data_IF_792977168240
#
_entry.id   IF_792977168240
#
_cell.length_a   1.000
_cell.length_b   1.000
_cell.length_c   1.000
_cell.angle_alpha   90.00
_cell.angle_beta   90.00
_cell.angle_gamma   90.00
#
_symmetry.space_group_name_H-M   'P 1'
#
loop_
_entity.id
_entity.type
_entity.pdbx_description
1 polymer ?
#
# COMPACT_ATOMS: atom_id res chain seq x y z
N UNK A 1 5.08 1.80 7.82
CA UNK A 1 5.14 0.78 7.08
C UNK A 1 6.20 -0.09 7.02
N UNK A 2 7.05 0.69 6.79
CA UNK A 2 8.27 -0.13 6.86
C UNK A 2 8.65 -1.06 8.19
N UNK A 3 9.30 -2.44 7.84
CA UNK A 3 9.45 -3.45 8.95
C UNK A 3 11.06 -3.25 9.48
N UNK A 4 11.45 -2.12 9.61
CA UNK A 4 12.68 -1.22 10.09
C UNK A 4 13.74 -2.22 10.15
N UNK A 5 14.00 -2.68 8.61
CA UNK A 5 15.62 -3.53 8.45
C UNK A 5 16.84 -2.55 8.99
N UNK A 6 16.96 -1.74 8.99
CA UNK A 6 17.79 -0.71 9.09
C UNK A 6 18.36 -1.02 10.81
N UNK A 7 16.70 -1.06 12.16
CA UNK A 7 16.80 -1.13 13.32
C UNK A 7 17.82 -2.64 13.45
N UNK A 8 17.54 -3.67 12.59
CA UNK A 8 18.20 -4.86 13.01
C UNK A 8 19.62 -5.06 12.63
N UNK A 9 20.12 -4.24 11.82
CA UNK A 9 21.87 -4.04 11.26
C UNK A 9 22.29 -2.70 11.60
N UNK A 10 21.21 -2.60 13.45
CA UNK A 10 22.00 -1.35 13.95
C UNK A 10 23.32 -2.12 14.92
N UNK A 11 24.53 -1.33 14.85
CA UNK A 11 25.45 -1.72 15.79
C UNK A 11 25.20 -1.41 17.04
N UNK A 12 24.48 -1.03 17.06
CA UNK A 12 24.04 -0.43 19.04
C UNK A 12 23.29 -1.89 19.32
N UNK A 13 22.72 -2.94 18.33
CA UNK A 13 21.71 -3.68 18.87
C UNK A 13 23.03 -4.78 19.06
N UNK A 14 24.20 -4.63 19.32
CA UNK A 14 25.00 -6.07 19.50
C UNK A 14 24.99 -6.24 20.85
N UNK A 15 24.32 -4.65 21.99
CA UNK A 15 24.58 -4.98 22.96
C UNK A 15 24.23 -3.97 24.03
N UNK A 16 22.83 -3.17 23.36
CA UNK A 16 22.05 -2.51 24.12
C UNK A 16 20.54 -2.39 22.68
N UNK A 17 19.37 -1.63 22.86
CA UNK A 17 18.33 -1.49 22.41
C UNK A 17 18.79 -0.72 21.14
N UNK A 18 18.68 -1.49 19.81
CA UNK A 18 18.88 -0.50 18.19
C UNK A 18 18.31 0.94 18.50
N UNK A 19 18.65 1.95 18.01
CA UNK A 19 18.62 2.69 17.31
C UNK A 19 16.68 2.83 17.26
N UNK A 20 15.46 3.84 17.20
CA UNK A 20 14.32 3.29 16.69
C UNK A 20 14.06 4.31 15.27
N UNK A 21 15.12 3.73 14.37
CA UNK A 21 15.48 4.64 13.38
C UNK A 21 14.08 4.96 12.49
N UNK A 22 13.14 4.00 12.22
CA UNK A 22 11.97 4.09 11.84
C UNK A 22 11.37 5.37 12.24
N UNK A 23 11.02 5.42 13.83
CA UNK A 23 10.11 6.75 14.43
C UNK A 23 10.61 7.56 14.27
N UNK A 24 12.46 7.89 14.28
CA UNK A 24 13.12 8.76 14.16
C UNK A 24 12.44 9.35 12.71
N UNK A 25 12.34 8.86 11.52
CA UNK A 25 12.49 9.17 10.25
C UNK A 25 10.73 9.62 10.07
N UNK A 26 9.88 8.99 10.74
CA UNK A 26 8.57 9.21 10.46
C UNK A 26 7.91 10.63 11.22
N UNK A 27 9.24 10.92 12.65
CA UNK A 27 8.87 12.18 13.29
C UNK A 27 9.28 13.32 12.70
N UNK A 28 10.91 13.00 11.93
CA UNK A 28 11.37 14.45 11.04
C UNK A 28 10.40 14.15 9.79
N UNK A 29 9.76 13.47 9.20
CA UNK A 29 9.09 13.86 8.01
C UNK A 29 7.60 14.23 8.45
N UNK A 30 6.86 14.03 9.22
CA UNK A 30 5.72 14.73 9.59
C UNK A 30 5.91 16.43 9.99
N UNK A 31 7.26 16.18 10.98
CA UNK A 31 7.87 18.13 10.92
C UNK A 31 8.09 18.70 9.95
N UNK A 32 8.66 17.97 8.95
CA UNK A 32 9.23 18.59 7.75
C UNK A 32 7.54 19.29 6.83
N UNK A 33 7.00 18.12 7.05
CA UNK A 33 5.38 18.91 6.19
C UNK A 33 4.82 19.75 7.36
N UNK A 34 4.51 19.49 8.34
CA UNK A 34 4.39 20.51 9.13
C UNK A 34 4.61 21.71 8.72
N UNK A 35 5.69 22.16 8.91
CA UNK A 35 7.00 23.26 8.76
C UNK A 35 7.08 23.52 7.40
N UNK A 36 6.36 23.16 6.41
CA UNK A 36 6.36 23.13 5.10
C UNK A 36 7.73 22.92 4.33
N UNK A 37 8.61 22.65 5.11
CA UNK A 37 9.71 22.13 4.31
C UNK A 37 9.46 20.97 2.94
N UNK A 38 8.57 20.72 2.58
CA UNK A 38 8.37 19.88 1.37
C UNK A 38 7.13 20.54 0.02
N UNK A 39 8.07 21.67 -0.33
CA UNK A 39 6.76 22.47 -1.52
C UNK A 39 7.50 21.28 -2.27
N UNK A 40 6.02 21.57 -3.61
CA UNK A 40 6.17 20.59 -4.71
C UNK A 40 7.63 21.38 -5.08
N UNK A 41 8.08 21.02 -6.73
CA UNK A 41 9.36 20.58 -7.35
C UNK A 41 9.57 20.71 -8.22
N UNK A 42 8.51 21.42 -9.25
CA UNK A 42 8.24 21.04 -11.02
C UNK A 42 9.69 20.86 -11.03
N UNK A 43 9.83 20.60 -12.43
CA UNK A 43 10.57 20.45 -13.54
C UNK A 43 11.04 21.92 -13.90
N UNK A 44 12.39 22.76 -13.93
CA UNK A 44 12.41 23.74 -14.26
C UNK A 44 12.81 24.13 -16.15
N UNK A 45 13.16 23.66 -16.92
CA UNK A 45 12.48 22.89 -17.68
C UNK A 45 11.72 21.25 -18.79
N UNK A 46 10.80 21.31 -19.74
CA UNK A 46 10.43 19.85 -19.88
C UNK A 46 11.11 19.31 -20.82
N UNK A 47 11.52 18.27 -20.76
CA UNK A 47 12.26 17.22 -21.76
C UNK A 47 11.87 17.09 -23.12
N UNK A 48 10.55 17.42 -23.44
CA UNK A 48 9.56 17.16 -24.51
C UNK A 48 8.94 15.61 -24.81
N UNK A 49 9.69 14.76 -23.94
CA UNK A 49 9.35 13.25 -23.64
C UNK A 49 8.46 13.32 -22.90
N UNK A 50 7.46 12.04 -23.21
CA UNK A 50 6.35 11.49 -22.43
C UNK A 50 6.57 10.33 -22.11
N UNK A 51 6.05 9.96 -20.79
CA UNK A 51 5.68 8.61 -20.02
C UNK A 51 4.37 8.25 -19.87
N UNK A 52 4.41 7.19 -19.96
CA UNK A 52 2.93 6.04 -19.21
C UNK A 52 3.87 5.26 -17.74
N UNK A 53 2.89 5.58 -16.94
CA UNK A 53 3.43 4.55 -15.75
C UNK A 53 2.08 3.38 -15.55
N UNK A 54 2.26 2.65 -15.80
CA UNK A 54 1.03 1.81 -15.41
C UNK A 54 0.97 1.15 -13.94
N UNK A 55 -0.15 1.05 -13.26
CA UNK A 55 -0.09 1.07 -11.26
C UNK A 55 0.05 2.18 -10.64
N UNK A 56 -0.35 2.85 -9.95
CA UNK A 56 0.26 3.64 -9.25
C UNK A 56 0.07 3.62 -7.37
N UNK A 57 0.50 2.21 -7.54
CA UNK A 57 1.40 1.59 -6.05
C UNK A 57 2.61 2.74 -5.60
N UNK A 58 3.31 1.98 -4.33
CA UNK A 58 4.15 3.14 -4.12
C UNK A 58 5.62 2.85 -5.45
N UNK A 59 5.69 1.98 -6.29
CA UNK A 59 7.07 1.74 -7.24
C UNK A 59 6.30 2.77 -8.43
N UNK A 60 5.31 2.83 -9.03
CA UNK A 60 4.66 3.66 -10.07
C UNK A 60 4.72 4.87 -9.70
N UNK A 61 4.16 5.20 -7.96
CA UNK A 61 4.25 6.69 -7.47
C UNK A 61 5.66 7.24 -8.03
N UNK A 62 6.82 6.34 -6.85
CA UNK A 62 7.98 7.00 -7.45
C UNK A 62 9.16 7.44 -8.32
N UNK A 63 8.40 6.54 -9.38
CA UNK A 63 8.80 6.85 -10.86
C UNK A 63 8.23 7.55 -11.59
N UNK A 64 7.27 7.71 -11.24
CA UNK A 64 6.29 8.86 -12.36
C UNK A 64 7.08 10.25 -11.37
N UNK A 65 7.36 10.53 -9.94
CA UNK A 65 7.50 11.77 -9.84
C UNK A 65 8.78 12.22 -9.90
N UNK A 66 9.99 10.75 -9.89
CA UNK A 66 11.07 11.28 -10.35
C UNK A 66 11.27 12.12 -11.72
N UNK A 67 10.60 10.84 -12.79
CA UNK A 67 10.26 10.93 -14.20
C UNK A 67 10.14 12.45 -14.34
N UNK A 68 8.68 13.26 -14.10
CA UNK A 68 7.94 14.49 -13.83
C UNK A 68 8.71 15.81 -13.38
N UNK A 69 9.88 15.54 -12.02
CA UNK A 69 11.10 16.42 -11.90
C UNK A 69 11.97 16.37 -12.93
N UNK A 70 12.09 15.28 -13.69
CA UNK A 70 12.85 15.35 -14.66
C UNK A 70 12.81 16.13 -15.88
N UNK A 71 11.60 16.51 -15.97
CA UNK A 71 11.06 17.16 -16.79
C UNK A 71 9.95 16.70 -18.28
N UNK A 72 9.82 15.15 -17.82
CA UNK A 72 9.03 14.50 -18.59
C UNK A 72 7.41 14.84 -18.52
N UNK A 73 6.75 14.54 -19.75
CA UNK A 73 5.32 14.87 -19.24
C UNK A 73 4.82 13.30 -18.48
N UNK A 74 4.28 13.19 -17.64
CA UNK A 74 4.21 11.85 -16.77
C UNK A 74 2.83 11.64 -16.72
N UNK A 75 2.27 10.56 -17.40
CA UNK A 75 0.61 9.99 -17.06
C UNK A 75 0.88 8.88 -16.45
N UNK A 76 0.19 8.63 -14.63
CA UNK A 76 -0.01 7.55 -14.60
C UNK A 76 -1.11 7.00 -14.61
N UNK A 77 -1.53 5.85 -15.10
CA UNK A 77 -2.79 5.11 -15.43
C UNK A 77 -3.52 4.38 -14.36
N UNK A 78 -4.45 3.92 -13.39
CA UNK A 78 -4.54 3.34 -12.39
C UNK A 78 -5.73 2.79 -12.80
N UNK A 79 -6.09 1.54 -12.27
CA UNK A 79 -7.54 0.34 -12.48
C UNK A 79 -8.48 0.88 -11.63
N UNK A 80 -7.99 0.79 -10.54
CA UNK A 80 -8.91 1.50 -9.32
C UNK A 80 -9.80 3.09 -9.44
N UNK A 81 -10.43 2.83 -8.91
CA UNK A 81 -11.33 4.79 -8.67
C UNK A 81 -10.13 5.91 -8.20
N UNK A 82 -9.01 5.28 -7.14
CA UNK A 82 -8.28 6.13 -6.15
C UNK A 82 -7.25 5.37 -6.58
N UNK A 83 -5.87 6.75 -6.84
CA UNK A 83 -4.52 6.65 -6.45
C UNK A 83 -4.31 6.19 -5.19
N UNK A 84 -3.26 5.40 -5.68
CA UNK A 84 -2.50 4.48 -4.35
C UNK A 84 -1.93 3.03 -4.35
N UNK A 85 -2.41 2.01 -5.13
CA UNK A 85 -2.33 0.63 -4.92
C UNK A 85 -3.16 0.55 -3.66
N UNK A 86 -2.02 -0.63 -3.19
CA UNK A 86 -2.24 -1.15 -1.77
C UNK A 86 -2.07 -0.32 -0.45
N UNK A 87 -1.67 0.67 -0.97
CA UNK A 87 -1.55 2.36 0.00
C UNK A 87 -3.02 2.69 0.31
N UNK A 88 -3.56 3.04 -1.06
CA UNK A 88 -4.81 3.47 -0.42
C UNK A 88 -5.79 1.84 -0.37
N UNK A 89 -5.91 0.72 -1.10
CA UNK A 89 -6.85 -0.48 -0.61
C UNK A 89 -6.27 -1.28 -0.61
N UNK A 90 -5.97 -1.85 1.12
CA UNK A 90 -5.34 -2.44 1.68
C UNK A 90 -4.85 -2.93 2.51
N UNK A 91 -3.78 -1.41 2.48
CA UNK A 91 -3.15 -1.17 3.90
C UNK A 91 -4.04 -0.36 4.97
N UNK A 92 -4.47 -1.11 6.09
CA UNK A 92 -5.58 -0.18 6.78
C UNK A 92 -4.91 0.88 7.42
N UNK A 93 -5.98 1.49 7.58
CA UNK A 93 -6.16 3.14 7.92
C UNK A 93 -4.93 3.45 9.83
N UNK A 94 -5.21 2.26 10.55
CA UNK A 94 -4.35 2.11 11.47
C UNK A 94 -3.30 2.43 11.24
N UNK A 95 -2.42 1.52 10.54
CA UNK A 95 -1.17 1.42 10.04
C UNK A 95 -0.66 2.29 9.55
N UNK A 96 -1.59 2.89 8.32
CA UNK A 96 -0.58 4.55 7.60
C UNK A 96 -2.04 5.09 7.23
N UNK A 97 -2.48 6.21 7.63
CA UNK A 97 -3.29 7.29 7.71
C UNK A 97 -3.26 7.60 6.14
N UNK A 98 -4.55 7.52 5.39
CA UNK A 98 -4.55 7.84 4.00
C UNK A 98 -3.94 9.18 3.60
N UNK A 99 -4.35 10.09 4.55
CA UNK A 99 -3.69 11.84 4.61
C UNK A 99 -2.33 11.88 3.87
N UNK A 100 -1.52 10.70 4.51
CA UNK A 100 -0.11 10.51 4.07
C UNK A 100 -0.14 10.67 2.77
N UNK A 101 -0.33 9.96 2.57
CA UNK A 101 -0.79 9.48 0.73
C UNK A 101 -1.26 10.90 0.01
N UNK A 102 -2.27 11.41 0.50
CA UNK A 102 -2.89 12.35 -0.38
C UNK A 102 -2.47 13.08 -0.43
N UNK A 103 -1.38 13.75 0.88
CA UNK A 103 -0.71 15.26 0.86
C UNK A 103 0.31 14.63 -0.13
N UNK A 104 1.03 13.47 -0.46
CA UNK A 104 2.11 13.12 -1.47
C UNK A 104 1.25 13.26 -2.86
N UNK A 105 0.25 13.04 -3.31
CA UNK A 105 -0.49 12.74 -4.47
C UNK A 105 -0.85 14.17 -4.99
N UNK A 106 -1.08 15.60 -3.78
CA UNK A 106 -1.07 16.66 -4.63
C UNK A 106 0.37 17.23 -4.40
N UNK A 107 1.24 17.08 -4.20
CA UNK A 107 2.98 17.21 -4.07
C UNK A 107 3.00 16.79 -5.61
N UNK A 108 2.69 15.72 -5.58
CA UNK A 108 3.01 15.06 -7.26
C UNK A 108 2.10 15.95 -8.36
N UNK A 109 0.77 16.02 -7.73
CA UNK A 109 -0.37 17.04 -9.05
C UNK A 109 0.54 18.04 -9.44
N UNK A 110 0.33 19.17 -8.13
CA UNK A 110 1.49 20.52 -8.27
C UNK A 110 2.49 20.37 -9.17
N UNK A 111 3.34 19.57 -9.10
CA UNK A 111 4.72 18.89 -10.03
C UNK A 111 4.33 18.56 -11.31
N UNK A 112 3.52 18.46 -11.94
CA UNK A 112 3.04 18.40 -12.87
C UNK A 112 2.12 16.43 -13.27
N UNK A 113 2.33 16.15 -12.68
CA UNK A 113 2.36 14.80 -13.06
C UNK A 113 0.57 14.41 -13.16
N UNK A 114 0.11 13.56 -14.10
CA UNK A 114 -1.18 13.55 -14.57
C UNK A 114 -1.29 12.32 -14.00
N UNK A 115 -2.57 12.08 -13.37
CA UNK A 115 -3.28 11.04 -12.70
C UNK A 115 -4.75 10.07 -13.73
N UNK A 116 -4.67 9.25 -14.36
CA UNK A 116 -5.78 8.69 -14.92
C UNK A 116 -6.25 7.37 -14.15
N UNK A 117 -7.44 7.92 -13.02
CA UNK A 117 -8.07 6.48 -12.80
C UNK A 117 -9.31 5.65 -13.55
N UNK A 118 -9.84 4.91 -12.84
CA UNK A 118 -10.50 3.98 -13.53
C UNK A 118 -10.36 3.42 -14.94
N UNK A 119 -9.07 2.87 -15.52
CA UNK A 119 -8.31 3.09 -16.42
C UNK A 119 -7.38 1.68 -16.16
N UNK A 120 -7.97 0.52 -16.50
CA UNK A 120 -6.96 -0.75 -16.69
C UNK A 120 -6.33 -1.17 -17.78
N UNK A 121 -5.20 -0.65 -17.79
CA UNK A 121 -4.43 -1.08 -19.16
C UNK A 121 -4.68 -2.83 -19.62
N UNK A 122 -4.57 -3.15 -20.85
CA UNK A 122 -4.62 -4.79 -21.41
C UNK A 122 -6.40 -4.64 -21.50
N UNK A 123 -7.21 -3.85 -20.98
CA UNK A 123 -8.29 -4.13 -21.16
C UNK A 123 -9.27 -3.02 -22.15
N UNK A 124 -9.21 -1.35 -21.24
CA UNK A 124 -9.31 -0.67 -21.71
C UNK A 124 -8.28 0.06 -22.56
N UNK A 125 -7.36 0.05 -22.50
CA UNK A 125 -6.07 0.63 -23.62
C UNK A 125 -5.52 -0.60 -24.06
N UNK A 126 -4.91 -0.58 -25.21
CA UNK A 126 -3.68 -1.19 -25.42
C UNK A 126 -2.47 -1.35 -25.30
N UNK A 127 -1.86 -2.13 -25.07
CA UNK A 127 0.02 -2.24 -25.38
C UNK A 127 0.83 -1.28 -26.19
N UNK A 128 -0.14 -2.02 -27.64
CA UNK A 128 0.35 -1.11 -28.45
C UNK A 128 -0.29 0.34 -28.65
N UNK A 129 -1.03 0.95 -28.32
CA UNK A 129 -1.72 2.09 -28.18
C UNK A 129 -0.52 3.08 -27.54
N UNK A 130 -0.76 2.61 -26.18
CA UNK A 130 0.03 3.00 -25.23
C UNK A 130 1.87 3.20 -25.88
N UNK A 131 2.71 2.23 -26.79
CA UNK A 131 3.70 2.65 -27.20
C UNK A 131 3.65 3.60 -28.45
N UNK A 132 2.60 3.61 -28.96
CA UNK A 132 2.63 4.41 -30.26
C UNK A 132 2.28 6.04 -29.56
N UNK A 133 2.14 6.51 -28.43
CA UNK A 133 1.66 7.14 -27.57
C UNK A 133 2.84 7.97 -26.92
N UNK A 134 3.63 7.75 -26.18
CA UNK A 134 4.11 7.18 -25.36
C UNK A 134 6.08 7.01 -26.00
N UNK A 135 6.91 7.74 -25.25
CA UNK A 135 8.63 7.38 -25.58
C UNK A 135 8.63 6.18 -24.86
N UNK A 136 8.02 6.22 -23.76
CA UNK A 136 8.68 5.02 -22.80
C UNK A 136 6.99 4.36 -21.75
N UNK A 137 7.05 3.46 -21.29
CA UNK A 137 6.42 3.24 -20.56
C UNK A 137 6.56 1.75 -19.17
N UNK A 138 6.48 2.43 -17.94
CA UNK A 138 6.77 1.62 -16.71
C UNK A 138 5.87 0.69 -16.31
N UNK A 139 6.19 -0.42 -16.49
CA UNK A 139 4.83 -1.67 -15.26
C UNK A 139 4.88 -1.68 -14.15
N UNK A 140 3.86 -0.84 -13.33
CA UNK A 140 4.34 -1.21 -11.77
C UNK A 140 3.02 -1.54 -11.20
N UNK A 141 2.61 -2.71 -11.81
CA UNK A 141 1.38 -3.09 -11.89
C UNK A 141 1.12 -3.97 -10.21
N UNK A 142 2.04 -4.60 -9.75
CA UNK A 142 2.60 -5.08 -8.42
C UNK A 142 1.81 -6.42 -8.68
N UNK A 143 1.53 -7.54 -7.97
CA UNK A 143 1.20 -8.84 -7.51
C UNK A 143 0.01 -8.87 -7.26
N UNK A 144 -1.18 -9.05 -8.22
CA UNK A 144 -2.37 -8.92 -7.63
C UNK A 144 -3.11 -10.35 -7.86
N UNK A 145 -2.28 -11.42 -8.19
CA UNK A 145 -2.75 -12.86 -8.18
C UNK A 145 -2.71 -13.21 -6.51
N UNK A 146 -3.76 -13.75 -5.74
CA UNK A 146 -3.55 -14.39 -4.86
C UNK A 146 -3.27 -15.44 -4.78
N UNK A 147 -2.85 -16.53 -4.07
CA UNK A 147 -1.95 -17.72 -3.48
C UNK A 147 -3.67 -18.55 -3.37
N UNK A 148 -3.92 -19.27 -3.89
CA UNK A 148 -4.99 -20.20 -3.74
C UNK A 148 -5.47 -21.52 -2.65
N UNK A 149 -5.65 -21.83 -2.07
CA UNK A 149 -5.58 -23.01 -1.24
C UNK A 149 -6.88 -23.92 -2.15
N UNK A 150 -6.49 -25.22 -2.63
CA UNK A 150 -7.26 -26.29 -3.03
C UNK A 150 -7.42 -27.11 -2.31
N UNK A 151 -8.53 -27.17 -1.41
CA UNK A 151 -8.73 -28.02 -0.27
C UNK A 151 -10.28 -28.37 -0.16
N UNK A 152 -11.07 -29.47 0.04
CA UNK A 152 -12.24 -29.67 0.22
C UNK A 152 -12.72 -28.58 0.91
N UNK A 153 -14.16 -28.05 0.43
CA UNK A 153 -14.76 -27.02 1.12
C UNK A 153 -14.27 -25.68 1.07
N UNK A 154 -13.80 -25.28 0.11
CA UNK A 154 -13.06 -23.99 -0.34
C UNK A 154 -14.11 -23.06 -0.62
N UNK A 155 -15.04 -23.52 -1.46
CA UNK A 155 -16.20 -23.12 -2.41
C UNK A 155 -17.60 -23.10 -1.48
N UNK A 156 -17.44 -23.04 -0.27
CA UNK A 156 -17.80 -22.77 1.04
C UNK A 156 -18.44 -21.33 1.10
N UNK A 157 -19.78 -20.83 1.42
CA UNK A 157 -19.64 -19.38 1.98
C UNK A 157 -18.83 -18.96 3.16
N UNK A 158 -18.62 -17.30 3.17
CA UNK A 158 -18.10 -17.01 4.60
C UNK A 158 -16.08 -17.16 3.84
N UNK A 159 -15.72 -18.09 3.01
CA UNK A 159 -14.25 -18.09 3.05
C UNK A 159 -13.99 -17.04 1.47
N UNK A 160 -12.89 -15.75 1.91
CA UNK A 160 -12.55 -15.04 1.35
C UNK A 160 -11.04 -14.77 1.26
N UNK A 161 -10.78 -13.80 0.31
CA UNK A 161 -9.66 -13.55 0.36
C UNK A 161 -9.78 -12.02 0.58
N UNK A 162 -8.15 -12.50 1.34
CA UNK A 162 -7.78 -10.77 2.37
C UNK A 162 -7.61 -9.69 1.42
N UNK A 163 -7.57 -9.76 0.17
CA UNK A 163 -7.94 -8.34 -0.85
C UNK A 163 -9.32 -8.53 -1.58
N UNK A 164 -10.18 -9.34 -0.97
CA UNK A 164 -11.49 -8.85 -0.95
C UNK A 164 -12.43 -8.48 0.13
N UNK A 165 -11.42 -8.52 1.30
CA UNK A 165 -12.17 -8.03 2.80
C UNK A 165 -11.18 -6.84 2.45
N UNK A 166 -10.36 -6.45 2.42
CA UNK A 166 -9.36 -5.23 3.07
C UNK A 166 -9.81 -3.63 2.22
N UNK A 167 -10.01 -4.27 1.10
CA UNK A 167 -10.86 -3.00 0.40
C UNK A 167 -11.70 -2.04 1.05
N UNK A 168 -12.91 -3.38 1.15
CA UNK A 168 -14.02 -2.75 1.55
C UNK A 168 -14.31 -2.08 2.97
N UNK A 169 -13.13 -2.42 3.84
CA UNK A 169 -13.23 -1.87 4.98
C UNK A 169 -12.50 -0.42 4.52
N UNK A 170 -11.37 -0.38 4.12
CA UNK A 170 -11.22 0.48 3.80
C UNK A 170 -11.48 2.03 3.18
N UNK A 171 -12.84 1.54 2.53
CA UNK A 171 -13.78 2.45 1.77
C UNK A 171 -15.26 2.62 2.62
N UNK A 172 -15.06 2.01 4.01
CA UNK A 172 -15.79 2.16 5.26
C UNK A 172 -15.03 3.07 5.58
N UNK A 173 -13.52 3.57 5.75
CA UNK A 173 -12.87 4.35 6.66
C UNK A 173 -13.07 5.85 5.77
N UNK A 174 -13.26 5.46 4.47
CA UNK A 174 -12.55 6.11 3.63
C UNK A 174 -14.19 7.27 3.48
N UNK A 175 -15.64 6.77 3.78
CA UNK A 175 -16.75 7.04 3.45
C UNK A 175 -17.41 6.65 2.38
N UNK A 176 -16.87 6.05 1.53
CA UNK A 176 -17.83 5.50 0.34
C UNK A 176 -18.87 4.37 0.48
N UNK A 177 -18.60 4.05 1.81
CA UNK A 177 -19.63 2.58 2.49
C UNK A 177 -20.06 3.13 3.65
N UNK A 178 -21.45 3.00 4.09
CA UNK A 178 -21.72 3.07 5.91
C UNK A 178 -21.01 1.95 6.50
N UNK A 179 -21.37 0.68 6.01
CA UNK A 179 -20.94 -0.66 6.70
C UNK A 179 -20.39 -1.73 5.36
N UNK A 180 -19.11 -2.49 5.83
CA UNK A 180 -18.87 -3.21 4.80
C UNK A 180 -19.36 -4.41 4.47
N UNK A 181 -20.14 -5.10 3.44
CA UNK A 181 -20.94 -6.45 3.40
C UNK A 181 -20.68 -7.66 3.94
N UNK A 182 -18.51 -7.72 4.14
CA UNK A 182 -17.94 -8.61 4.72
C UNK A 182 -17.28 -8.24 6.33
N UNK A 183 -18.23 -7.48 6.94
CA UNK A 183 -18.25 -6.57 8.16
C UNK A 183 -17.83 -8.26 9.16
N UNK A 184 -16.83 -8.13 9.97
CA UNK A 184 -16.35 -9.12 10.68
C UNK A 184 -17.45 -9.31 12.24
N UNK A 185 -17.85 -8.16 12.39
CA UNK A 185 -18.92 -7.73 13.28
C UNK A 185 -19.40 -8.71 14.20
N UNK A 186 -19.49 -9.14 15.30
CA UNK A 186 -20.19 -10.28 16.17
C UNK A 186 -19.87 -11.90 15.36
N UNK A 187 -18.99 -11.75 14.65
CA UNK A 187 -18.23 -13.23 14.25
C UNK A 187 -17.19 -13.88 15.14
N UNK A 188 -17.38 -15.04 14.81
CA UNK A 188 -16.02 -15.67 14.83
C UNK A 188 -15.53 -15.91 13.93
N UNK A 189 -14.02 -15.41 14.01
CA UNK A 189 -13.00 -15.25 12.48
C UNK A 189 -11.88 -16.33 12.47
N UNK A 190 -11.57 -16.87 10.93
CA UNK A 190 -10.23 -17.57 11.28
C UNK A 190 -9.48 -17.27 9.92
N UNK A 191 -8.32 -16.38 9.89
CA UNK A 191 -7.53 -15.60 9.28
C UNK A 191 -6.27 -16.76 9.24
N UNK A 192 -6.34 -17.09 7.64
CA UNK A 192 -5.36 -18.37 7.31
C UNK A 192 -4.13 -17.42 6.63
N UNK A 193 -2.64 -17.22 7.50
CA UNK A 193 -1.58 -17.17 7.31
C UNK A 193 -1.13 -15.99 8.27
N UNK A 194 -0.10 -15.75 8.32
CA UNK A 194 0.86 -15.14 9.90
C UNK A 194 1.63 -13.63 9.31
N UNK A 195 1.75 -13.76 7.74
CA UNK A 195 2.18 -12.32 7.46
C UNK A 195 1.57 -11.15 7.53
N UNK A 196 2.17 -9.95 6.78
CA UNK A 196 1.50 -8.69 6.81
C UNK A 196 -0.07 -8.69 6.62
N UNK A 197 -0.12 -9.35 6.19
CA UNK A 197 -1.66 -8.99 5.01
C UNK A 197 -2.71 -9.84 5.91
N UNK A 198 -2.42 -11.13 6.80
CA UNK A 198 -2.88 -11.88 7.74
C UNK A 198 -2.94 -10.47 9.28
N UNK A 199 -2.00 -10.19 9.79
CA UNK A 199 -1.99 -9.08 10.99
C UNK A 199 -2.88 -8.02 10.30
N UNK A 200 -2.81 -7.33 9.20
CA UNK A 200 -3.85 -6.09 8.51
C UNK A 200 -5.38 -6.77 8.43
N UNK A 201 -5.97 -8.19 8.43
CA UNK A 201 -7.11 -8.49 8.40
C UNK A 201 -7.49 -8.96 9.91
N UNK A 202 -6.31 -9.11 10.83
CA UNK A 202 -6.58 -9.17 12.31
C UNK A 202 -6.96 -7.78 12.97
N UNK A 203 -6.08 -7.18 12.57
CA UNK A 203 -6.27 -5.41 12.91
C UNK A 203 -7.95 -4.84 12.77
N UNK A 204 -8.13 -5.21 11.54
CA UNK A 204 -9.84 -5.00 10.91
C UNK A 204 -11.04 -5.58 11.64
N UNK A 205 -10.66 -6.74 11.60
CA UNK A 205 -11.76 -7.96 11.92
C UNK A 205 -11.61 -7.61 13.58
N UNK A 206 -10.57 -7.25 14.57
CA UNK A 206 -11.05 -6.47 16.00
C UNK A 206 -11.66 -5.27 16.25
N UNK A 207 -11.43 -4.39 15.29
CA UNK A 207 -12.29 -2.84 15.13
C UNK A 207 -13.35 -3.06 15.09
N UNK A 208 -13.77 -3.43 13.77
CA UNK A 208 -15.05 -4.20 13.68
C UNK A 208 -16.05 -4.65 14.81
N UNK A 209 -15.63 -5.10 15.46
CA UNK A 209 -15.87 -5.79 16.34
C UNK A 209 -16.30 -7.67 16.72
N UNK A 210 -15.41 -8.30 15.95
CA UNK A 210 -15.61 -9.73 15.59
C UNK A 210 -15.78 -10.57 17.46
N UNK A 211 -16.36 -11.41 17.82
CA UNK A 211 -16.44 -12.09 18.43
C UNK A 211 -15.56 -12.91 19.35
N UNK A 212 -14.76 -13.20 17.57
CA UNK A 212 -13.08 -14.15 18.63
C UNK A 212 -12.71 -13.77 17.10
N UNK A 213 -10.76 -13.74 16.99
CA UNK A 213 -9.87 -13.75 15.53
C UNK A 213 -9.20 -14.88 16.27
N UNK A 214 -9.36 -15.86 15.66
CA UNK A 214 -8.35 -16.97 15.66
C UNK A 214 -7.24 -16.69 13.71
N UNK A 215 -5.92 -16.66 14.40
CA UNK A 215 -4.81 -16.88 13.18
C UNK A 215 -4.16 -18.04 13.06
N UNK A 216 -4.42 -18.90 12.61
CA UNK A 216 -3.42 -19.92 12.22
C UNK A 216 -2.51 -19.76 11.43
N UNK A 217 -1.05 -19.88 11.64
CA UNK A 217 0.07 -19.89 10.51
C UNK A 217 0.94 -21.15 10.69
N UNK A 218 1.68 -21.15 9.67
CA UNK A 218 2.27 -21.94 9.03
C UNK A 218 4.01 -22.17 10.18
N UNK A 219 4.07 -21.26 10.50
CA UNK A 219 5.73 -21.13 11.83
C UNK A 219 4.94 -21.33 12.70
N UNK A 220 5.76 -21.84 13.91
CA UNK A 220 6.11 -21.56 15.00
C UNK A 220 5.08 -20.86 15.63
N UNK A 221 4.51 -20.94 16.74
CA UNK A 221 3.80 -20.06 17.64
C UNK A 221 5.12 -19.28 18.45
N UNK A 222 4.97 -18.05 17.93
CA UNK A 222 6.15 -16.98 18.83
C UNK A 222 6.12 -17.07 19.90
N UNK A 223 7.47 -17.14 21.04
CA UNK A 223 7.56 -16.81 22.34
C UNK A 223 6.73 -15.46 23.16
N UNK A 224 5.93 -15.19 24.55
CA UNK A 224 5.06 -14.32 25.13
C UNK A 224 6.10 -13.29 25.17
N UNK A 225 7.41 -13.22 25.12
CA UNK A 225 8.30 -12.19 25.16
C UNK A 225 9.33 -12.55 23.57
N UNK A 226 8.95 -10.74 23.50
CA UNK A 226 9.97 -10.25 21.71
C UNK A 226 11.52 -11.39 22.27
N UNK A 227 11.54 -11.98 21.37
CA UNK A 227 13.50 -12.64 21.07
C UNK A 227 14.11 -11.56 20.13
N UNK A 228 14.77 -11.33 21.06
CA UNK A 228 15.33 -10.04 20.59
C UNK A 228 16.70 -10.46 18.94
N UNK A 229 17.04 -12.19 19.37
CA UNK A 229 18.24 -12.81 18.66
C UNK A 229 17.42 -13.21 17.21
N UNK A 230 16.05 -13.24 17.10
CA UNK A 230 15.23 -13.57 15.78
C UNK A 230 14.68 -12.37 14.83
N UNK A 231 15.29 -12.58 14.01
CA UNK A 231 15.07 -11.45 12.56
C UNK A 231 13.18 -11.55 12.14
N UNK A 232 12.46 -10.08 12.53
CA UNK A 232 11.52 -10.53 12.09
C UNK A 232 11.22 -10.91 10.94
#
# INVERSE_FOLDING_TARGET
>A
LCPAPCEAGCVLAINQPAVTIKNVEVAIADRAWADGFTPPRPPDRLSGRTVAVIGSGPAGLAAAQQLTRAGHTVAVYERADRIGGLLRYGIPAFKMEKRHLDRRLEQMRAEGTKFRTSTAIGRDLGAAELRARYDAVVLAVGATAWRELDVPGRELAGIHQAMEYLPLADRVCEGDLEVSPLSAAGKHVVIVGGGDTGADCLGTAVREGAASVTQPDIYPQPESERDEDVEP
#
